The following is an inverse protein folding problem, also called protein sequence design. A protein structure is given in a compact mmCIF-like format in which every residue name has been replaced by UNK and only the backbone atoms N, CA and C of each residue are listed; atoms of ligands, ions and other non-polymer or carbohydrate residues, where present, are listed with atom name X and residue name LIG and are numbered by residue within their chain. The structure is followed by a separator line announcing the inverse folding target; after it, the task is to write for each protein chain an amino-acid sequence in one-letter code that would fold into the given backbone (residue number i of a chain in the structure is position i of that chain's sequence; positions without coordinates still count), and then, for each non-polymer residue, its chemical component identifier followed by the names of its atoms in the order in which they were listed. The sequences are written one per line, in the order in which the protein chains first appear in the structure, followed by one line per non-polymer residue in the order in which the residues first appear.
data_IF_983026625763
#
_entry.id   IF_983026625763
#
_cell.length_a   1.000
_cell.length_b   1.000
_cell.length_c   1.000
_cell.angle_alpha   90.00
_cell.angle_beta   90.00
_cell.angle_gamma   90.00
#
_symmetry.space_group_name_H-M   'P 1'
#
loop_
_entity.id
_entity.type
_entity.pdbx_description
1 polymer ?
#
# COMPACT_ATOMS: atom_id res chain seq x y z
N UNK A 1 -11.48 -3.22 -2.49
CA UNK A 1 -10.15 -3.52 -3.24
C UNK A 1 -9.12 -2.59 -2.79
N UNK A 2 -7.66 -2.41 -2.97
CA UNK A 2 -6.80 -1.65 -2.39
C UNK A 2 -6.03 -1.69 -4.20
N UNK A 3 -5.64 -1.03 -5.00
CA UNK A 3 -4.87 -0.66 -5.59
C UNK A 3 -3.41 -0.03 -5.02
N UNK A 4 -2.34 -0.76 -5.23
CA UNK A 4 -1.00 -0.49 -4.88
C UNK A 4 -0.02 -0.60 -6.16
N UNK A 5 0.19 0.20 -6.32
CA UNK A 5 1.52 1.00 -7.19
C UNK A 5 2.71 0.46 -7.03
N UNK A 6 3.34 -0.57 -7.35
CA UNK A 6 5.20 -0.81 -6.79
C UNK A 6 5.77 -0.43 -7.94
N UNK A 7 6.76 0.40 -7.23
CA UNK A 7 8.06 1.23 -7.64
C UNK A 7 8.99 0.30 -7.36
N UNK A 8 9.19 -0.57 -7.75
CA UNK A 8 10.22 -1.35 -7.53
C UNK A 8 11.01 -1.55 -6.13
N UNK A 9 10.55 -1.45 -5.33
CA UNK A 9 10.93 -1.33 -3.84
C UNK A 9 10.53 -2.80 -3.00
N UNK A 10 11.98 -3.30 -2.24
CA UNK A 10 11.22 -4.84 -1.59
C UNK A 10 10.97 -4.28 -0.40
N UNK A 11 10.53 -3.58 -0.32
CA UNK A 11 9.49 -3.25 1.38
C UNK A 11 7.66 -2.87 0.82
N UNK A 12 7.75 -3.05 -0.46
CA UNK A 12 6.39 -3.23 -1.24
C UNK A 12 5.50 -4.26 -0.33
N UNK A 13 6.18 -5.55 -0.64
CA UNK A 13 5.38 -6.71 -0.17
C UNK A 13 4.94 -6.39 1.55
N UNK A 14 6.00 -5.75 2.68
CA UNK A 14 5.58 -5.78 3.29
C UNK A 14 4.13 -4.78 3.53
N UNK A 15 4.26 -3.58 3.01
CA UNK A 15 2.88 -2.87 2.73
C UNK A 15 1.67 -4.03 2.50
N UNK A 16 1.44 -4.68 1.59
CA UNK A 16 0.69 -5.69 1.30
C UNK A 16 0.51 -6.66 2.29
N UNK A 17 1.37 -7.11 3.22
CA UNK A 17 1.18 -7.95 4.44
C UNK A 17 0.08 -6.73 5.40
N UNK A 18 0.74 -5.50 5.81
CA UNK A 18 0.06 -4.83 6.36
C UNK A 18 -1.33 -4.83 6.04
N UNK A 19 -1.68 -4.37 5.46
CA UNK A 19 -2.81 -3.99 4.65
C UNK A 19 -3.72 -4.95 4.58
N UNK A 20 -3.50 -6.16 4.40
CA UNK A 20 -3.77 -7.51 4.19
C UNK A 20 -4.42 -7.60 5.50
N UNK A 21 -3.33 -7.81 6.62
CA UNK A 21 -3.55 -8.27 8.00
C UNK A 21 -4.50 -7.05 8.67
N UNK A 22 -5.06 -6.51 8.20
CA UNK A 22 -5.95 -5.07 8.27
C UNK A 22 -7.01 -5.62 7.53
N UNK A 23 -7.00 -6.84 6.93
CA UNK A 23 -9.09 -7.03 6.72
C UNK A 23 -8.87 -6.50 4.59
N UNK A 24 -7.84 -5.70 4.36
CA UNK A 24 -8.08 -5.07 2.86
C UNK A 24 -7.46 -6.43 1.89
N UNK A 25 -8.45 -6.15 0.40
CA UNK A 25 -7.84 -7.03 -0.15
C UNK A 25 -7.04 -6.15 -1.83
N UNK A 26 -5.65 -6.16 -1.52
CA UNK A 26 -4.90 -6.19 -2.14
C UNK A 26 -4.54 -6.65 -3.41
N UNK A 27 -4.69 -5.62 -3.98
CA UNK A 27 -3.80 -5.79 -5.88
C UNK A 27 -2.85 -5.13 -6.42
N UNK A 28 -1.88 -5.32 -6.87
CA UNK A 28 -0.04 -4.91 -6.99
C UNK A 28 -0.38 -4.77 -8.47
N UNK A 29 0.12 -3.41 -8.94
CA UNK A 29 0.56 -3.47 -10.34
C UNK A 29 2.00 -2.79 -9.93
N UNK A 30 2.81 -3.28 -10.76
CA UNK A 30 4.18 -2.12 -11.48
C UNK A 30 3.61 -1.13 -11.69
N UNK A 31 4.42 0.25 -11.72
CA UNK A 31 4.59 1.37 -12.07
C UNK A 31 4.26 1.24 -13.35
N UNK A 32 5.17 0.67 -14.37
CA UNK A 32 5.18 0.71 -15.59
C UNK A 32 4.80 -0.21 -16.45
N UNK A 33 3.69 -1.23 -15.79
CA UNK A 33 2.58 -2.02 -16.40
C UNK A 33 1.58 -2.21 -16.25
N UNK A 34 0.84 -1.13 -15.68
CA UNK A 34 -0.46 -0.39 -16.31
C UNK A 34 -0.43 1.11 -16.84
N UNK A 35 -1.50 1.73 -16.90
CA UNK A 35 -2.07 3.05 -17.17
C UNK A 35 -2.75 3.34 -16.17
N UNK A 36 -2.62 4.61 -15.91
CA UNK A 36 -3.58 5.19 -14.79
C UNK A 36 -5.22 5.29 -15.26
N UNK A 37 -5.62 5.38 -16.38
CA UNK A 37 -6.84 4.83 -16.90
C UNK A 37 -7.32 3.19 -16.28
N UNK A 38 -6.41 2.28 -16.79
CA UNK A 38 -6.56 1.02 -16.31
C UNK A 38 -6.84 0.71 -14.49
N UNK A 39 -5.93 1.86 -14.02
CA UNK A 39 -6.22 1.32 -12.15
C UNK A 39 -7.47 1.63 -11.58
N UNK A 40 -8.17 3.05 -12.46
CA UNK A 40 -9.19 3.91 -12.30
C UNK A 40 -10.17 3.47 -12.68
N UNK A 41 -10.14 2.53 -13.76
CA UNK A 41 -11.26 1.63 -14.24
C UNK A 41 -11.31 0.57 -13.42
N UNK A 42 -10.77 0.17 -12.94
CA UNK A 42 -10.61 -0.87 -11.60
C UNK A 42 -11.52 -0.53 -10.41
N UNK A 43 -12.23 1.13 -10.28
CA UNK A 43 -12.93 1.39 -9.36
C UNK A 43 -12.35 1.03 -8.05
N UNK A 44 -11.06 1.23 -7.90
CA UNK A 44 -10.36 1.13 -6.70
C UNK A 44 -11.37 2.02 -5.48
N UNK A 45 -11.26 1.02 -4.02
CA UNK A 45 -11.56 2.46 -2.36
C UNK A 45 -10.92 2.67 -2.31
N UNK A 46 -9.10 2.78 -2.20
CA UNK A 46 -8.13 3.59 -2.39
C UNK A 46 -6.95 2.95 -2.98
N UNK A 47 -5.72 4.18 -3.21
CA UNK A 47 -4.45 3.67 -4.21
C UNK A 47 -3.82 3.77 -2.95
N UNK A 48 -2.62 3.02 -2.88
CA UNK A 48 -1.42 2.81 -2.57
C UNK A 48 0.13 3.24 -3.40
N UNK A 49 0.86 3.84 -3.11
CA UNK A 49 1.81 4.25 -3.73
C UNK A 49 3.48 3.96 -3.02
N UNK A 50 3.77 2.89 -3.52
CA UNK A 50 5.13 2.86 -2.77
C UNK A 50 6.41 2.63 -2.41
N UNK A 51 6.95 3.19 -1.66
CA UNK A 51 8.24 3.10 -1.47
C UNK A 51 9.02 2.80 -2.95
N UNK A 52 10.18 3.55 -3.78
CA UNK A 52 10.80 2.77 -4.50
C UNK A 52 12.48 4.03 -4.92
N UNK A 53 13.21 3.53 -5.82
CA UNK A 53 14.53 4.27 -6.30
C UNK A 53 14.10 5.46 -7.00
N UNK A 54 15.13 5.95 -7.01
CA UNK A 54 15.27 7.12 -8.15
C UNK A 54 14.13 8.28 -7.59
N UNK A 55 13.65 9.29 -8.56
CA UNK A 55 12.83 10.61 -8.68
C UNK A 55 11.37 10.39 -8.47
N UNK A 56 10.57 11.22 -8.29
CA UNK A 56 8.74 10.73 -8.75
C UNK A 56 9.10 10.46 -10.34
N UNK A 57 9.56 11.65 -11.47
CA UNK A 57 9.64 11.85 -12.53
C UNK A 57 9.86 10.54 -13.26
N UNK A 58 10.87 9.10 -12.25
CA UNK A 58 11.22 8.13 -12.87
C UNK A 58 9.85 6.87 -12.32
N UNK A 59 8.99 7.72 -11.61
CA UNK A 59 8.04 6.60 -10.64
C UNK A 59 6.87 5.91 -11.75
N UNK A 60 7.40 5.81 -13.21
CA UNK A 60 6.13 5.44 -13.99
C UNK A 60 4.68 6.40 -14.05
N UNK A 61 3.55 5.70 -13.85
CA UNK A 61 2.44 6.40 -13.87
C UNK A 61 2.45 7.32 -12.24
N UNK A 62 2.89 7.51 -11.61
CA UNK A 62 2.49 7.58 -10.21
C UNK A 62 2.07 9.30 -10.40
N UNK A 63 2.80 10.25 -11.12
CA UNK A 63 2.19 11.49 -11.22
C UNK A 63 0.93 11.52 -11.63
N UNK A 64 0.93 10.78 -13.02
CA UNK A 64 -0.39 11.10 -14.11
C UNK A 64 -1.31 10.66 -13.15
N UNK A 65 -1.19 9.56 -12.54
CA UNK A 65 -1.87 8.58 -11.53
C UNK A 65 -2.68 9.58 -10.46
N UNK A 66 -1.54 10.35 -9.30
CA UNK A 66 -2.16 11.48 -8.86
C UNK A 66 -3.34 12.34 -8.98
N UNK A 67 -2.27 13.12 -10.48
CA UNK A 67 -3.45 13.68 -10.72
C UNK A 67 -4.63 13.47 -11.60
N UNK A 68 -5.06 12.48 -11.86
CA UNK A 68 -6.48 11.57 -12.78
C UNK A 68 -7.15 11.31 -11.16
N UNK A 69 -6.74 10.53 -10.29
CA UNK A 69 -7.49 10.35 -9.38
C UNK A 69 -7.71 11.84 -8.17
N UNK A 70 -6.93 12.73 -8.69
CA UNK A 70 -7.35 13.68 -7.53
C UNK A 70 -8.89 13.72 -7.19
N UNK A 71 -9.25 14.16 -5.99
CA UNK A 71 -10.69 14.36 -5.32
C UNK A 71 -11.33 12.94 -5.37
N UNK A 72 -11.19 12.27 -6.48
CA UNK A 72 -12.06 10.88 -6.70
C UNK A 72 -12.04 9.76 -5.91
N UNK A 73 -10.26 9.15 -5.69
CA UNK A 73 -10.14 8.24 -4.85
C UNK A 73 -9.19 8.27 -3.90
N UNK A 74 -9.11 7.89 -2.53
CA UNK A 74 -8.70 8.07 -1.38
C UNK A 74 -6.70 7.45 -1.87
N UNK A 75 -5.91 8.57 -1.46
CA UNK A 75 -4.94 8.18 -2.21
C UNK A 75 -3.75 8.24 -0.89
N UNK A 76 -2.77 7.57 -0.60
CA UNK A 76 -1.34 7.25 0.38
C UNK A 76 -0.30 6.95 -0.14
N UNK A 77 0.81 7.92 -0.12
CA UNK A 77 2.30 7.65 -0.59
C UNK A 77 3.04 7.20 0.35
N UNK A 78 4.06 6.57 0.30
CA UNK A 78 5.04 6.21 0.76
C UNK A 78 6.15 6.27 0.48
N UNK A 79 7.12 7.37 0.95
CA UNK A 79 8.69 7.29 0.77
C UNK A 79 8.78 8.18 -0.63
N UNK A 80 8.59 7.47 -1.67
CA UNK A 80 8.81 7.90 -3.18
C UNK A 80 7.15 8.43 -3.45
N UNK A 81 6.18 7.65 -3.22
CA UNK A 81 4.88 7.56 -3.32
C UNK A 81 4.49 9.55 -2.66
N UNK A 82 4.77 9.45 -1.55
CA UNK A 82 4.91 10.62 -0.63
C UNK A 82 5.31 11.96 -1.50
N UNK A 83 6.86 11.49 -1.75
CA UNK A 83 7.16 12.83 -3.06
C UNK A 83 6.08 12.83 -3.59
N UNK A 84 5.81 12.01 -4.45
CA UNK A 84 5.30 12.07 -6.20
C UNK A 84 3.98 12.74 -5.37
N UNK A 85 3.45 12.88 -4.38
CA UNK A 85 2.30 13.47 -3.85
C UNK A 85 2.83 15.22 -3.82
N UNK A 86 3.91 15.10 -2.98
CA UNK A 86 4.61 16.20 -2.66
C UNK A 86 4.66 17.39 -4.65
N UNK A 87 5.14 16.52 -5.27
CA UNK A 87 5.21 16.74 -6.37
C UNK A 87 3.97 17.12 -7.16
N UNK A 88 3.46 16.48 -7.65
CA UNK A 88 2.05 16.47 -8.41
C UNK A 88 1.45 17.61 -7.99
N UNK A 89 1.35 18.14 -6.54
CA UNK A 89 0.63 19.25 -6.55
C UNK A 89 1.49 21.11 -6.58
N UNK A 90 2.53 20.74 -6.74
CA UNK A 90 3.33 21.53 -7.76
C UNK A 90 4.90 22.02 -6.42
N UNK A 91 4.87 21.05 -5.69
CA UNK A 91 5.83 21.08 -4.86
C UNK A 91 7.13 20.55 -5.33
N UNK A 92 8.31 21.03 -4.80
CA UNK A 92 9.35 20.79 -4.78
C UNK A 92 10.25 19.34 -4.29
N UNK A 93 10.91 18.61 -4.79
CA UNK A 93 11.68 17.36 -4.12
C UNK A 93 12.81 17.35 -4.58
N UNK A 94 13.59 18.13 -2.55
CA UNK A 94 15.32 18.44 -2.98
C UNK A 94 15.65 17.46 -2.42
N UNK A 95 17.03 17.35 -2.81
CA UNK A 95 18.31 16.61 -1.82
C UNK A 95 17.86 16.82 -0.21
N UNK A 96 17.59 15.77 0.64
CA UNK A 96 18.18 15.91 2.32
C UNK A 96 19.70 16.33 1.88
N UNK A 97 19.40 17.02 3.94
CA UNK A 97 21.10 17.68 4.06
C UNK A 97 21.91 16.45 4.32
N UNK A 98 21.60 15.30 4.76
CA UNK A 98 22.27 14.07 4.89
C UNK A 98 20.95 12.75 4.20
N UNK A 99 22.30 11.82 3.88
CA UNK A 99 20.96 10.66 3.17
C UNK A 99 21.14 9.76 4.12
N UNK A 100 19.96 9.60 4.29
CA UNK A 100 19.28 8.33 5.71
C UNK A 100 19.01 7.06 5.00
N UNK A 101 20.12 6.23 5.30
CA UNK A 101 19.39 4.78 5.41
C UNK A 101 19.43 4.36 6.29
N UNK A 102 18.09 3.59 6.36
CA UNK A 102 18.23 2.42 7.92
C UNK A 102 18.10 2.93 9.21
N UNK A 103 18.21 4.35 9.57
CA UNK A 103 18.27 4.62 10.88
C UNK A 103 16.74 5.06 11.07
N UNK A 104 16.55 4.92 12.76
CA UNK A 104 15.09 5.41 13.28
C UNK A 104 15.68 6.87 13.58
N UNK A 105 14.61 7.35 13.38
CA UNK A 105 14.40 8.99 13.15
C UNK A 105 12.83 9.54 14.32
N UNK A 106 13.06 10.36 15.35
CA UNK A 106 11.68 10.59 15.78
C UNK A 106 11.41 11.36 15.04
N UNK A 107 9.76 11.52 14.92
CA UNK A 107 8.81 12.29 14.18
C UNK A 107 7.70 12.94 15.45
N UNK A 108 7.77 13.98 15.28
CA UNK A 108 6.66 15.17 15.77
C UNK A 108 5.31 15.13 14.95
N UNK A 109 4.07 15.21 15.00
CA UNK A 109 3.28 15.22 14.32
C UNK A 109 2.06 15.65 15.16
N UNK A 110 0.79 16.56 13.98
CA UNK A 110 -0.05 17.03 14.82
C UNK A 110 -1.28 16.02 14.82
N UNK A 111 -0.99 14.79 15.25
CA UNK A 111 -2.60 14.11 15.55
C UNK A 111 -3.35 14.12 14.35
N UNK A 112 -3.21 14.35 13.44
CA UNK A 112 -4.38 14.71 12.05
C UNK A 112 -3.96 13.76 11.11
N UNK A 113 -5.19 13.25 9.95
CA UNK A 113 -5.11 12.30 9.03
C UNK A 113 -4.70 10.89 9.13
N UNK A 114 -3.47 10.62 8.92
CA UNK A 114 -3.01 9.14 9.53
C UNK A 114 -2.30 9.19 10.79
N UNK A 115 -1.92 10.27 11.52
CA UNK A 115 -1.49 10.20 12.59
C UNK A 115 -2.32 10.49 13.86
N UNK A 116 -3.52 10.15 13.15
CA UNK A 116 -4.93 10.24 14.30
C UNK A 116 -4.75 9.16 15.78
N UNK A 117 -5.02 9.43 16.49
CA UNK A 117 -4.65 8.67 18.02
C UNK A 117 -3.40 8.22 18.54
N UNK A 118 -2.65 8.43 17.44
CA UNK A 118 -0.58 8.20 17.94
C UNK A 118 -0.23 9.68 19.10
N UNK A 119 -0.11 9.09 20.03
CA UNK A 119 0.22 9.97 21.69
C UNK A 119 1.70 10.31 20.87
N UNK A 120 1.81 11.62 21.55
CA UNK A 120 3.13 12.32 21.39
C UNK A 120 4.36 11.79 20.15
N UNK A 121 5.30 12.11 20.24
CA UNK A 121 6.54 12.01 19.28
C UNK A 121 6.68 10.07 18.88
N UNK A 122 7.13 10.01 17.48
CA UNK A 122 7.30 8.14 17.62
C UNK A 122 8.37 7.52 16.36
N UNK A 123 9.01 6.94 16.92
CA UNK A 123 10.12 6.63 16.24
C UNK A 123 9.49 5.78 14.50
N UNK A 124 10.62 6.24 13.58
CA UNK A 124 9.74 6.03 12.02
C UNK A 124 11.75 5.06 11.47
N UNK A 125 11.61 4.15 10.75
CA UNK A 125 12.68 4.52 10.08
C UNK A 125 12.94 5.41 8.85
N UNK A 126 13.96 5.85 8.34
CA UNK A 126 14.15 6.15 7.14
C UNK A 126 14.79 5.75 6.28
N UNK A 127 14.79 5.48 4.63
CA UNK A 127 15.39 5.41 3.64
C UNK A 127 15.21 6.31 2.48
N UNK A 128 16.03 7.50 2.68
CA UNK A 128 15.81 8.62 1.90
C UNK A 128 16.83 9.48 1.74
N UNK A 129 17.12 10.01 0.33
CA UNK A 129 18.03 10.84 0.68
C UNK A 129 17.24 12.26 -0.29
N UNK A 130 15.96 12.16 -0.66
CA UNK A 130 15.41 13.50 -1.13
C UNK A 130 14.37 13.07 -0.18
N UNK A 131 13.62 14.96 -0.01
CA UNK A 131 12.86 15.34 0.97
C UNK A 131 11.81 16.37 -0.27
N UNK A 132 10.53 16.02 0.34
CA UNK A 132 9.52 17.44 -0.35
C UNK A 132 9.97 18.94 0.62
N UNK A 133 10.20 20.04 -0.12
CA UNK A 133 10.88 20.78 0.44
C UNK A 133 9.53 21.58 0.97
N UNK A 134 10.14 22.29 2.55
CA UNK A 134 8.74 22.70 3.05
C UNK A 134 8.43 24.26 2.93
N UNK A 135 9.53 25.19 2.03
CA UNK A 135 9.10 26.05 1.56
C UNK A 135 8.51 25.87 0.22
N UNK A 136 8.41 24.83 -0.90
CA UNK A 136 7.79 24.65 -1.64
C UNK A 136 6.50 24.08 -1.97
N UNK A 137 5.97 24.08 -0.58
CA UNK A 137 4.65 23.19 -0.20
C UNK A 137 3.85 24.07 -0.67
N UNK A 138 2.47 24.20 -1.66
CA UNK A 138 1.29 24.57 -2.11
C UNK A 138 0.61 24.77 -0.77
N UNK A 139 -0.05 25.74 -0.72
CA UNK A 139 -1.68 26.22 0.11
C UNK A 139 -2.45 24.45 0.48
N UNK A 140 -2.77 24.08 -0.81
CA UNK A 140 -3.56 22.86 -0.80
C UNK A 140 -2.88 21.31 0.16
N UNK A 141 -1.41 21.75 0.55
CA UNK A 141 -1.03 20.40 1.24
C UNK A 141 -0.34 20.92 2.34
N UNK A 142 -1.13 20.49 3.41
CA UNK A 142 -0.48 20.21 4.78
C UNK A 142 0.44 19.53 5.25
N UNK A 143 1.59 19.65 5.50
CA UNK A 143 2.65 19.09 6.58
C UNK A 143 2.40 19.23 8.28
N UNK A 144 2.03 17.80 7.97
CA UNK A 144 1.25 17.37 9.47
C UNK A 144 2.39 16.28 10.13
N UNK A 145 3.81 16.16 9.52
CA UNK A 145 4.34 15.64 10.65
C UNK A 145 6.24 16.08 10.05
N UNK A 146 6.80 16.21 10.67
CA UNK A 146 8.26 16.65 10.58
C UNK A 146 9.12 16.03 11.56
N UNK A 147 10.14 16.24 11.09
CA UNK A 147 11.71 15.68 11.95
C UNK A 147 11.98 16.82 12.56
N UNK A 148 13.02 16.55 14.20
CA UNK A 148 13.19 17.92 15.00
C UNK A 148 14.10 18.60 13.93
N UNK A 149 14.78 18.39 12.95
CA UNK A 149 15.29 19.35 12.15
C UNK A 149 14.38 20.41 11.18
N UNK A 150 13.18 19.91 10.94
CA UNK A 150 11.94 20.39 10.34
C UNK A 150 11.95 19.86 8.84
N UNK A 151 12.56 18.51 8.34
CA UNK A 151 12.05 17.58 7.27
C UNK A 151 10.47 17.00 7.63
N UNK A 152 10.20 17.36 5.92
CA UNK A 152 8.81 17.16 5.98
C UNK A 152 8.86 15.30 6.14
N UNK A 153 7.61 14.78 6.88
CA UNK A 153 8.05 13.45 7.26
C UNK A 153 6.25 13.15 7.17
N UNK A 154 5.70 13.92 7.13
CA UNK A 154 3.92 13.78 6.79
C UNK A 154 3.48 15.20 5.75
N UNK A 155 2.34 14.83 5.01
CA UNK A 155 1.67 15.48 4.28
C UNK A 155 0.24 15.29 4.31
N UNK A 156 -0.50 16.12 4.26
CA UNK A 156 -1.73 15.69 3.57
C UNK A 156 -2.45 16.66 3.20
N UNK A 157 -3.79 16.45 2.18
CA UNK A 157 -4.10 17.64 1.47
C UNK A 157 -5.41 18.11 2.17
N UNK A 158 -5.79 19.45 2.16
CA UNK A 158 -6.69 20.25 3.03
C UNK A 158 -7.84 19.53 2.87
N UNK A 159 -8.46 19.27 2.46
CA UNK A 159 -9.80 19.07 1.68
C UNK A 159 -9.77 17.39 0.83
N UNK A 160 -8.98 17.05 0.48
CA UNK A 160 -8.73 15.49 -0.48
C UNK A 160 -8.73 14.65 0.59
N UNK A 161 -8.70 13.13 0.40
CA UNK A 161 -8.47 12.19 0.57
C UNK A 161 -6.91 11.62 0.92
N UNK A 162 -6.14 12.49 0.71
CA UNK A 162 -4.59 12.02 0.24
C UNK A 162 -3.88 12.49 1.25
N UNK A 163 -2.95 11.48 1.66
CA UNK A 163 -1.92 11.27 2.48
C UNK A 163 -0.47 11.16 2.68
N UNK A 164 0.28 11.50 2.72
CA UNK A 164 1.92 10.66 2.17
C UNK A 164 2.54 10.73 3.88
N UNK A 165 3.26 9.54 3.81
CA UNK A 165 4.57 9.72 4.51
C UNK A 165 6.14 9.04 3.91
N UNK A 166 6.98 9.88 4.70
CA UNK A 166 8.58 9.88 3.90
C UNK A 166 8.97 9.20 4.80
N UNK A 167 9.00 8.03 5.54
CA UNK A 167 9.31 7.73 6.53
C UNK A 167 8.46 5.79 5.98
N UNK A 168 8.88 4.95 6.45
CA UNK A 168 8.35 3.58 6.32
C UNK A 168 7.85 2.65 7.45
N UNK A 169 6.71 2.86 7.22
CA UNK A 169 5.29 2.64 8.37
C UNK A 169 5.62 1.00 8.41
N UNK A 170 5.40 0.13 7.26
CA UNK A 170 5.77 -0.95 7.09
C UNK A 170 7.32 -2.02 7.56
N UNK A 171 8.13 -0.86 8.04
CA UNK A 171 9.00 -1.68 8.91
C UNK A 171 8.90 -1.99 9.88
N UNK A 172 9.20 -3.20 10.52
CA UNK A 172 9.17 -3.24 11.59
C UNK A 172 9.61 -2.95 13.17
N UNK A 173 10.55 -1.42 12.26
CA UNK A 173 11.03 -0.38 13.30
C UNK A 173 10.67 0.39 13.41
N UNK A 174 9.48 0.89 12.99
CA UNK A 174 8.98 1.52 12.63
C UNK A 174 7.52 1.59 14.20
N UNK A 175 7.56 2.56 14.46
CA UNK A 175 6.42 2.43 15.51
C UNK A 175 5.24 2.78 15.10
N UNK A 176 3.80 1.97 15.51
CA UNK A 176 2.45 2.54 15.41
C UNK A 176 2.03 2.49 13.76
N UNK A 177 3.22 1.68 13.09
CA UNK A 177 3.00 1.47 11.28
C UNK A 177 1.61 1.28 10.92
N UNK A 178 1.12 0.00 11.78
CA UNK A 178 0.07 -0.67 11.82
C UNK A 178 -1.55 0.20 12.24
N UNK A 179 -1.76 1.41 12.86
CA UNK A 179 -2.49 2.37 12.85
C UNK A 179 -2.40 3.14 11.66
N UNK A 180 -1.36 3.95 11.83
CA UNK A 180 -1.19 4.50 11.02
C UNK A 180 -2.22 4.26 9.00
N UNK A 181 -1.44 2.40 8.68
CA UNK A 181 -2.30 2.38 7.64
C UNK A 181 -3.70 1.83 7.96
N UNK A 182 -4.26 1.32 9.43
CA UNK A 182 -5.64 1.47 9.63
C UNK A 182 -6.45 2.66 9.32
N UNK A 183 -5.94 3.99 9.75
CA UNK A 183 -6.11 5.40 9.79
C UNK A 183 -6.65 5.42 8.18
N UNK A 184 -5.62 5.73 7.54
CA UNK A 184 -5.56 5.60 5.82
C UNK A 184 -6.67 4.58 5.48
N UNK A 185 -7.21 3.29 5.51
CA UNK A 185 -8.59 2.83 5.35
C UNK A 185 -9.65 3.35 6.01
N UNK A 186 -9.44 3.65 7.35
CA UNK A 186 -10.66 4.37 7.66
C UNK A 186 -11.48 5.63 7.16
N UNK A 187 -10.42 6.44 6.64
CA UNK A 187 -10.48 7.56 6.19
C UNK A 187 -10.96 7.43 4.76
N UNK A 188 -10.51 6.33 4.16
CA UNK A 188 -10.72 5.74 2.71
C UNK A 188 -12.05 5.16 2.86
N UNK A 189 -12.70 5.18 3.69
CA UNK A 189 -14.12 4.14 3.98
C UNK A 189 -15.45 5.26 4.20
N UNK A 190 -14.44 6.30 5.15
CA UNK A 190 -15.60 7.56 5.37
C UNK A 190 -15.08 8.81 4.52
N UNK A 191 -14.25 8.75 2.92
CA UNK A 191 -14.65 9.27 1.95
C UNK A 191 -15.67 8.88 1.17
N UNK A 192 -15.31 7.64 0.73
CA UNK A 192 -16.34 6.48 -0.07
C UNK A 192 -18.06 6.73 0.06
N UNK A 193 -17.87 6.87 1.31
CA UNK A 193 -19.20 6.95 1.94
C UNK A 193 -20.04 8.02 2.05
N UNK A 194 -19.58 9.19 1.88
CA UNK A 194 -19.82 10.67 1.49
C UNK A 194 -20.06 10.97 0.34
N UNK A 195 -18.95 10.61 -0.24
CA UNK A 195 -19.10 10.73 -2.01
C UNK A 195 -19.98 9.10 -2.80
N UNK A 196 -20.37 8.84 -1.57
CA UNK A 196 -21.77 8.04 -2.67
C UNK A 196 -21.24 6.74 -3.24
N UNK A 197 -19.84 6.56 -2.96
CA UNK A 197 -18.92 5.27 -3.78
C UNK A 197 -19.26 4.03 -2.70
N UNK A 198 -19.97 3.35 -3.09
CA UNK A 198 -20.47 1.99 -2.51
C UNK A 198 -19.17 0.66 -2.38
N UNK A 199 -18.70 0.19 -1.09
CA UNK A 199 -17.81 -0.85 -1.55
C UNK A 199 -18.47 -1.83 -2.45
N UNK A 200 -17.24 -1.94 -3.70
CA UNK A 200 -17.86 -2.95 -4.33
C UNK A 200 -17.72 -4.29 -3.20
N UNK A 201 -18.60 -4.79 -2.70
CA UNK A 201 -19.00 -6.24 -1.66
C UNK A 201 -17.82 -7.02 -3.18
N UNK A 202 -16.98 -7.97 -1.83
CA UNK A 202 -16.29 -9.05 -3.22
C UNK A 202 -17.40 -10.09 -3.04
N UNK A 203 -17.26 -10.08 -4.82
CA UNK A 203 -18.44 -11.29 -4.86
C UNK A 203 -17.93 -12.55 -4.19
N UNK A 204 -18.37 -13.67 -2.80
CA UNK A 204 -18.09 -14.73 -2.71
C UNK A 204 -17.88 -15.25 -4.40
N UNK A 205 -16.45 -15.61 -4.68
CA UNK A 205 -15.62 -16.97 -5.43
C UNK A 205 -16.86 -17.85 -5.14
N UNK A 206 -17.94 -18.37 -5.92
CA UNK A 206 -18.31 -19.61 -6.23
C UNK A 206 -17.51 -20.47 -6.20
N UNK A 207 -17.13 -20.61 -5.54
CA UNK A 207 -16.42 -22.58 -5.23
C UNK A 207 -17.45 -23.15 -6.37
N UNK A 208 -16.30 -23.92 -7.57
CA UNK A 208 -17.01 -24.92 -8.42
C UNK A 208 -17.62 -25.92 -7.68
N UNK A 209 -18.66 -26.26 -7.99
CA UNK A 209 -19.18 -27.60 -7.03
C UNK A 209 -18.34 -28.56 -7.64
N UNK A 210 -17.95 -29.49 -7.11
CA UNK A 210 -17.29 -30.62 -7.30
C UNK A 210 -18.71 -31.37 -8.25
N UNK A 211 -17.72 -31.31 -9.57
CA UNK A 211 -18.64 -32.26 -10.71
C UNK A 211 -18.53 -33.89 -10.08
N UNK A 212 -19.67 -33.94 -9.32
CA UNK A 212 -20.35 -35.94 -8.78
C UNK A 212 -20.20 -36.26 -10.02
N UNK A 213 -19.47 -36.63 -10.73
CA UNK A 213 -19.00 -37.96 -11.56
C UNK A 213 -18.11 -39.02 -10.84
N UNK A 214 -19.02 -39.96 -10.35
CA UNK A 214 -18.46 -41.27 -9.81
C UNK A 214 -18.58 -42.48 -10.80
N UNK A 215 -16.93 -42.61 -11.66
CA UNK A 215 -17.20 -43.95 -12.18
C UNK A 215 -17.43 -45.08 -11.64
N UNK A 216 -18.19 -45.95 -11.89
CA UNK A 216 -18.71 -46.99 -11.42
C UNK A 216 -17.70 -48.30 -10.67
N UNK A 217 -17.83 -48.25 -10.25
CA UNK A 217 -16.81 -49.73 -8.86
C UNK A 217 -18.02 -51.10 -9.68
N UNK A 218 -17.08 -51.35 -10.79
CA UNK A 218 -17.12 -53.05 -11.34
C UNK A 218 -16.62 -53.97 -9.89
N UNK A 219 -17.65 -54.74 -9.34
CA UNK A 219 -17.24 -55.60 -8.67
C UNK A 219 -16.99 -56.93 -9.46
N UNK A 220 -15.51 -56.89 -9.42
CA UNK A 220 -15.52 -58.82 -10.04
C UNK A 220 -15.06 -59.41 -8.85
N UNK A 221 -15.40 -60.41 -8.71
CA UNK A 221 -15.69 -61.64 -8.11
C UNK A 221 -15.03 -62.34 -8.39
N UNK A 222 -13.90 -63.27 -7.54
CA UNK A 222 -13.32 -64.58 -7.68
C UNK A 222 -12.06 -64.55 -8.79
N UNK A 223 -11.33 -65.34 -7.99
CA UNK A 223 -10.53 -66.05 -8.36
C UNK A 223 -9.15 -66.43 -7.10
N UNK A 224 -9.50 -67.58 -6.36
CA UNK A 224 -8.81 -68.20 -5.76
C UNK A 224 -7.45 -69.73 -6.75
N UNK A 225 -6.16 -69.44 -6.51
CA UNK A 225 -5.25 -70.78 -6.93
C UNK A 225 -4.33 -70.67 -5.54
N UNK A 226 -3.76 -71.46 -4.79
CA UNK A 226 -2.86 -72.10 -3.96
C UNK A 226 -1.50 -71.79 -5.21
N UNK A 227 -0.30 -72.00 -4.11
CA UNK A 227 1.09 -72.74 -4.49
C UNK A 227 1.95 -72.37 -4.43
N UNK A 228 2.86 -71.91 -4.04
CA UNK A 228 3.47 -72.53 -2.67
C UNK A 228 5.21 -72.45 -2.74
N UNK A 229 5.48 -72.80 -1.57
CA UNK A 229 6.87 -72.48 -0.69
C UNK A 229 8.38 -72.58 -1.79
N UNK A 230 9.25 -71.95 -0.75
CA UNK A 230 10.54 -72.54 -0.99
C UNK A 230 11.83 -71.33 -1.45
N UNK A 231 12.22 -70.75 -0.24
CA UNK A 231 13.64 -71.49 0.34
C UNK A 231 14.66 -70.68 -0.94
N UNK A 232 15.43 -69.61 -0.06
CA UNK A 232 17.07 -70.05 0.52
C UNK A 232 18.22 -68.97 -0.80
N UNK A 233 18.42 -68.32 -0.73
CA UNK A 233 19.99 -68.20 0.13
C UNK A 233 20.37 -66.60 0.16
#
# INVERSE_FOLDING_TARGET
MIVLIDNYDSFTFNLVHYLGGLGADVVVHRNDKISSEAVLAMQPEAIVLSPGPCTPNEAGICLDLIGKAKGDVPLLGVCLGHQAIGQAFGGKVVRAPAPIHGKLSEIKHTNTGVFRGINGPFKATRYHSLVVDRASLPRELIANAETEDGLVMGLMHATLPIHGVQFHPESIASEHGHLMLKNFLDLAAEWNAKSGRRRAHPHPRRLPRPSGDRPGVRRQRRARARAGARQAV
#
